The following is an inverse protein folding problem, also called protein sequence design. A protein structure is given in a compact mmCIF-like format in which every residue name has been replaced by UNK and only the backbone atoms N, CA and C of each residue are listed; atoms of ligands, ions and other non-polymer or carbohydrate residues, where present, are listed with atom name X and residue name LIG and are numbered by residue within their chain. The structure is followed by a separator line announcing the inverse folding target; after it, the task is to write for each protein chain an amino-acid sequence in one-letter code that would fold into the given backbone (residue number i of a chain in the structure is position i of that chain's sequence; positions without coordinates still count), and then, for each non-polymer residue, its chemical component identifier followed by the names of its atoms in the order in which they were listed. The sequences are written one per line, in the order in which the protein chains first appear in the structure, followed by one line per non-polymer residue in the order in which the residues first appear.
data_IF_374236709876
#
_entry.id   IF_374236709876
#
_cell.length_a   1.000
_cell.length_b   1.000
_cell.length_c   1.000
_cell.angle_alpha   90.00
_cell.angle_beta   90.00
_cell.angle_gamma   90.00
#
_symmetry.space_group_name_H-M   'P 1'
#
loop_
_entity.id
_entity.type
_entity.pdbx_description
1 polymer ?
#
# COMPACT_ATOMS: atom_id res chain seq x y z
N UNK A 1 22.20 -3.20 -8.35
CA UNK A 1 21.34 -2.52 -7.83
C UNK A 1 21.46 -1.19 -7.06
N UNK A 2 20.79 -0.70 -7.65
CA UNK A 2 21.21 1.05 -7.01
C UNK A 2 19.81 1.62 -6.74
N UNK A 3 19.05 0.81 -5.47
CA UNK A 3 17.75 0.81 -4.85
C UNK A 3 17.77 1.60 -3.67
N UNK A 4 19.01 1.72 -2.86
CA UNK A 4 19.60 2.66 -1.64
C UNK A 4 19.31 3.70 -1.84
N UNK A 5 19.57 4.78 -2.43
CA UNK A 5 20.48 5.84 -2.42
C UNK A 5 19.44 7.05 -3.17
N UNK A 6 18.02 6.94 -3.44
CA UNK A 6 17.30 7.43 -3.93
C UNK A 6 15.80 7.41 -3.12
N UNK A 7 15.66 6.48 -1.93
CA UNK A 7 14.07 5.72 -1.35
C UNK A 7 14.46 7.26 -0.37
N UNK A 8 13.73 8.31 0.24
CA UNK A 8 13.72 8.33 1.77
C UNK A 8 13.18 7.65 2.62
N UNK A 9 14.06 6.92 3.33
CA UNK A 9 13.88 5.95 3.89
C UNK A 9 13.30 6.14 5.53
N UNK A 10 11.86 5.95 5.15
CA UNK A 10 10.67 6.88 5.72
C UNK A 10 11.14 5.83 7.82
N UNK A 11 11.49 4.54 8.02
CA UNK A 11 12.01 4.44 9.06
C UNK A 11 12.88 3.24 8.97
N UNK A 12 13.93 2.82 10.71
CA UNK A 12 14.57 1.60 10.12
C UNK A 12 14.27 0.75 12.01
N UNK A 13 12.94 1.31 11.87
CA UNK A 13 12.48 -0.05 12.76
C UNK A 13 12.02 -1.45 12.40
N UNK A 14 12.39 -2.41 12.80
CA UNK A 14 12.46 -3.79 12.28
C UNK A 14 11.24 -3.83 11.85
N UNK A 15 9.56 -3.47 12.16
CA UNK A 15 8.20 -3.47 11.93
C UNK A 15 7.92 -2.60 10.78
N UNK A 16 6.80 -3.13 10.49
CA UNK A 16 6.21 -1.80 9.82
C UNK A 16 5.10 -0.78 9.97
N UNK A 17 5.16 0.66 10.29
CA UNK A 17 4.06 1.31 11.00
C UNK A 17 3.69 1.90 9.59
N UNK A 18 2.34 1.26 9.31
CA UNK A 18 1.68 1.34 8.33
C UNK A 18 1.09 2.83 8.05
N UNK A 19 0.25 3.47 9.16
CA UNK A 19 -0.39 4.95 9.48
C UNK A 19 0.94 5.76 9.52
N UNK A 20 1.92 5.65 10.38
CA UNK A 20 2.96 6.60 9.60
C UNK A 20 3.42 6.81 8.55
N UNK A 21 3.44 5.97 7.51
CA UNK A 21 4.16 5.49 6.35
C UNK A 21 2.96 6.17 5.27
N UNK A 22 1.80 5.66 5.22
CA UNK A 22 0.74 6.32 4.56
C UNK A 22 0.68 8.18 5.04
N UNK A 23 0.39 8.33 6.45
CA UNK A 23 0.14 9.68 6.45
C UNK A 23 1.81 10.39 5.95
N UNK A 24 2.93 10.00 6.33
CA UNK A 24 4.51 10.67 5.76
C UNK A 24 3.89 10.80 4.30
N UNK A 25 3.95 9.86 3.43
CA UNK A 25 3.90 9.64 1.86
C UNK A 25 2.18 11.04 1.67
N UNK A 26 1.17 10.92 1.97
CA UNK A 26 0.61 11.84 1.93
C UNK A 26 0.71 13.33 2.22
N UNK A 27 0.90 14.24 3.31
CA UNK A 27 1.81 15.20 3.76
C UNK A 27 2.51 15.40 2.70
N UNK A 28 3.42 14.60 2.31
CA UNK A 28 5.00 15.23 1.64
C UNK A 28 4.62 15.13 0.13
N UNK A 29 3.53 14.49 -0.34
CA UNK A 29 3.42 14.20 -1.81
C UNK A 29 1.90 14.05 -2.10
N UNK A 30 1.13 14.41 -1.08
CA UNK A 30 -0.22 14.20 -1.53
C UNK A 30 -0.91 15.54 -2.50
N UNK A 31 -0.18 16.35 -2.73
CA UNK A 31 -0.93 17.58 -4.13
C UNK A 31 -0.07 17.49 -4.79
N UNK A 32 1.09 16.68 -4.96
CA UNK A 32 1.37 15.95 -6.71
C UNK A 32 0.15 14.64 -7.20
N UNK A 33 -0.91 14.11 -6.10
CA UNK A 33 -1.28 13.01 -6.62
C UNK A 33 -2.77 14.23 -7.38
N UNK A 34 -3.17 13.33 -8.48
CA UNK A 34 -4.53 14.27 -9.29
C UNK A 34 -5.20 12.81 -9.59
N UNK A 35 -6.42 12.82 -10.42
CA UNK A 35 -7.01 12.14 -11.32
C UNK A 35 -6.21 11.36 -12.50
N UNK A 36 -4.90 11.78 -12.75
CA UNK A 36 -4.58 11.21 -13.59
C UNK A 36 -3.12 10.24 -13.04
N UNK A 37 -3.31 9.84 -11.45
CA UNK A 37 -2.03 9.49 -11.34
C UNK A 37 -2.66 7.58 -10.73
N UNK A 38 -1.83 7.10 -10.53
CA UNK A 38 -2.01 5.93 -10.00
C UNK A 38 -1.08 5.49 -9.25
N UNK A 39 -1.44 4.88 -7.89
CA UNK A 39 -0.69 4.72 -6.52
C UNK A 39 -1.07 3.69 -6.36
N UNK A 40 0.26 2.68 -6.20
CA UNK A 40 0.24 1.30 -6.05
C UNK A 40 1.27 1.24 -4.39
N UNK A 41 0.61 0.77 -3.65
CA UNK A 41 1.05 0.06 -2.15
C UNK A 41 2.17 -1.31 -2.52
N UNK A 42 2.79 -1.48 -2.16
CA UNK A 42 3.17 -2.78 -1.88
C UNK A 42 3.41 -3.28 -0.48
N UNK A 43 2.61 -4.06 0.64
CA UNK A 43 2.67 -4.00 1.45
C UNK A 43 2.06 -5.55 2.31
N UNK A 44 2.15 -6.11 3.39
CA UNK A 44 1.42 -7.17 3.76
C UNK A 44 0.35 -6.39 5.23
N UNK A 45 -0.03 -5.35 4.49
CA UNK A 45 -0.71 -4.31 5.73
C UNK A 45 -0.93 -5.36 7.54
N UNK A 46 0.50 -5.14 7.65
CA UNK A 46 1.04 -6.24 8.99
C UNK A 46 1.14 -4.81 10.00
N UNK A 47 0.11 -3.80 10.45
CA UNK A 47 0.31 -2.72 11.32
C UNK A 47 0.95 -2.25 12.65
N UNK A 48 1.45 -3.72 13.22
CA UNK A 48 2.36 -4.42 14.71
C UNK A 48 1.19 -3.39 16.06
N UNK A 49 -0.36 -3.70 15.49
CA UNK A 49 -1.14 -2.70 16.29
C UNK A 49 -0.93 -1.19 16.54
N UNK A 50 -0.27 -0.81 15.52
CA UNK A 50 -0.73 1.04 15.52
C UNK A 50 -2.08 1.71 14.90
N UNK A 51 -2.12 2.54 14.88
CA UNK A 51 -3.16 3.27 13.80
C UNK A 51 -2.93 3.34 11.87
N UNK A 52 -3.74 2.60 11.64
CA UNK A 52 -3.85 1.95 10.70
C UNK A 52 -3.92 3.57 8.97
N UNK A 53 -4.23 4.89 9.55
CA UNK A 53 -4.36 5.37 9.09
C UNK A 53 -5.55 5.19 7.56
N UNK A 54 -6.51 4.55 7.42
CA UNK A 54 -7.35 4.00 6.52
C UNK A 54 -8.17 5.11 6.22
N UNK A 55 -8.32 6.18 7.20
CA UNK A 55 -9.00 7.59 6.14
C UNK A 55 -7.58 8.09 5.03
N UNK A 56 -6.57 7.67 5.66
CA UNK A 56 -5.44 8.69 4.88
C UNK A 56 -5.35 7.63 3.05
N UNK A 57 -5.58 6.49 3.09
CA UNK A 57 -5.54 5.65 2.03
C UNK A 57 -7.44 5.96 1.22
N UNK A 58 -8.33 6.42 2.51
CA UNK A 58 -9.11 6.82 1.01
C UNK A 58 -9.44 8.28 0.82
N UNK A 59 -8.50 9.33 1.39
CA UNK A 59 -7.97 10.84 0.90
C UNK A 59 -7.19 10.69 -0.30
N UNK A 60 -6.48 9.21 -0.47
CA UNK A 60 -5.31 9.03 -1.79
C UNK A 60 -6.76 8.38 -2.71
N UNK A 61 -7.69 7.14 -2.50
CA UNK A 61 -8.34 7.04 -3.51
C UNK A 61 -9.70 7.92 -4.03
N UNK A 62 -9.50 8.53 -3.28
CA UNK A 62 -10.65 10.01 -3.52
C UNK A 62 -10.32 11.24 -4.45
N UNK A 63 -8.89 11.06 -4.54
CA UNK A 63 -8.32 11.62 -5.43
C UNK A 63 -7.36 11.57 -6.47
N UNK A 64 -6.45 10.12 -6.48
CA UNK A 64 -6.03 9.27 -7.58
C UNK A 64 -6.80 8.97 -8.75
N UNK A 65 -6.39 8.18 -9.79
CA UNK A 65 -7.29 7.58 -10.71
C UNK A 65 -7.38 6.52 -10.68
N UNK A 66 -6.40 5.91 -9.80
CA UNK A 66 -6.43 4.37 -9.22
C UNK A 66 -5.48 3.96 -8.35
N UNK A 67 -6.28 3.38 -7.32
CA UNK A 67 -5.62 3.01 -5.99
C UNK A 67 -5.34 0.93 -5.69
N UNK A 68 -3.98 0.48 -6.08
CA UNK A 68 -3.92 -0.62 -5.84
C UNK A 68 -2.79 -1.17 -4.68
N UNK A 69 -3.68 -2.01 -4.24
CA UNK A 69 -2.93 -2.85 -3.24
C UNK A 69 -2.39 -4.57 -3.30
N UNK A 70 -1.03 -4.83 -3.14
CA UNK A 70 0.14 -6.24 -3.45
C UNK A 70 0.43 -6.22 -2.55
N UNK A 71 -0.43 -7.42 -2.19
CA UNK A 71 -0.08 -7.73 -0.73
C UNK A 71 0.85 -9.23 -0.72
N UNK A 72 2.00 -9.77 -0.41
CA UNK A 72 2.62 -10.91 -0.45
C UNK A 72 2.39 -11.72 0.46
N UNK A 73 1.39 -11.86 1.60
CA UNK A 73 0.99 -12.76 2.46
C UNK A 73 -0.18 -13.31 1.49
N UNK A 74 -0.32 -14.66 1.71
CA UNK A 74 -1.95 -15.21 0.89
C UNK A 74 -2.45 -14.50 1.94
N UNK A 75 -4.09 -14.68 1.23
CA UNK A 75 -5.26 -14.12 1.21
C UNK A 75 -5.82 -14.67 2.84
N UNK A 76 -5.75 -16.09 2.82
CA UNK A 76 -6.11 -16.56 3.73
C UNK A 76 -5.32 -16.14 5.62
N UNK A 77 -4.46 -15.46 5.16
CA UNK A 77 -3.37 -14.79 6.49
C UNK A 77 -3.95 -13.23 6.79
N UNK A 78 -4.81 -12.36 5.91
CA UNK A 78 -5.50 -11.38 5.75
C UNK A 78 -6.23 -11.20 6.97
N UNK A 79 -5.84 -10.03 7.98
CA UNK A 79 -7.12 -9.96 9.38
C UNK A 79 -6.38 -11.15 9.72
N UNK A 80 -5.14 -11.59 9.88
CA UNK A 80 -5.29 -12.54 10.74
C UNK A 80 -3.91 -11.86 11.60
N UNK A 81 -4.04 -12.24 13.03
CA UNK A 81 -2.91 -11.58 14.14
C UNK A 81 -3.29 -9.77 13.94
N UNK A 82 -2.18 -9.23 13.62
CA UNK A 82 -1.95 -7.95 13.48
C UNK A 82 -2.40 -6.99 11.80
N UNK A 83 -2.72 -8.26 10.66
CA UNK A 83 -2.79 -7.72 10.01
C UNK A 83 -4.48 -6.69 9.67
N UNK A 84 -5.00 -5.94 8.91
CA UNK A 84 -5.68 -5.06 9.00
C UNK A 84 -5.95 -4.48 7.32
N UNK A 85 -5.68 -6.08 6.45
CA UNK A 85 -6.31 -5.90 5.12
C UNK A 85 -7.65 -5.21 5.22
N UNK A 86 -8.42 -5.64 5.69
CA UNK A 86 -10.16 -4.96 5.98
C UNK A 86 -10.12 -3.92 5.78
N UNK A 87 -9.29 -3.00 6.25
CA UNK A 87 -9.36 -1.26 6.84
C UNK A 87 -8.84 -0.96 5.69
N UNK A 88 -7.81 -1.20 4.60
CA UNK A 88 -7.57 -0.58 2.80
C UNK A 88 -8.10 -1.13 2.27
N UNK A 89 -8.69 -1.89 2.17
CA UNK A 89 -9.72 -2.47 1.06
C UNK A 89 -10.64 -2.22 0.25
N UNK A 90 -11.17 -1.58 1.22
CA UNK A 90 -12.64 -0.77 0.81
C UNK A 90 -12.33 0.09 0.23
N UNK A 91 -10.87 0.94 -0.06
CA UNK A 91 -10.73 2.19 -0.36
C UNK A 91 -9.86 1.95 -1.65
N UNK A 92 -9.25 0.78 -2.12
CA UNK A 92 -8.44 -0.06 -3.37
C UNK A 92 -9.69 -0.19 -4.34
N UNK A 93 -9.19 0.11 -5.36
CA UNK A 93 -10.29 -0.28 -6.53
C UNK A 93 -9.82 -2.20 -6.83
N UNK A 94 -8.84 -2.36 -6.31
CA UNK A 94 -7.87 -3.82 -6.70
C UNK A 94 -6.99 -3.66 -5.57
N UNK A 95 -7.18 -5.01 -4.38
CA UNK A 95 -6.33 -5.86 -3.64
C UNK A 95 -5.95 -7.28 -3.93
N UNK A 96 -4.54 -7.43 -4.28
CA UNK A 96 -4.18 -8.31 -5.67
C UNK A 96 -2.86 -8.99 -4.15
N UNK A 97 -2.73 -10.68 -4.00
CA UNK A 97 -2.40 -11.44 -3.48
C UNK A 97 -0.90 -11.75 -4.65
N UNK A 98 0.23 -10.84 -4.55
CA UNK A 98 1.65 -10.87 -5.21
C UNK A 98 2.69 -11.24 -4.42
N UNK A 99 2.75 -12.49 -4.53
CA UNK A 99 3.98 -13.54 -4.30
C UNK A 99 4.94 -13.94 -5.06
N UNK A 100 4.84 -14.36 -6.62
CA UNK A 100 5.86 -13.99 -7.74
C UNK A 100 5.62 -13.07 -8.72
N UNK A 101 6.97 -12.81 -9.35
CA UNK A 101 7.06 -12.40 -10.64
C UNK A 101 5.87 -12.79 -11.28
N UNK A 102 5.06 -14.39 -11.62
CA UNK A 102 4.32 -14.50 -12.17
C UNK A 102 3.09 -13.99 -12.05
N UNK A 103 2.99 -13.71 -10.30
CA UNK A 103 1.63 -12.77 -10.01
C UNK A 103 1.50 -11.76 -10.47
N UNK A 104 2.50 -11.05 -10.16
CA UNK A 104 2.93 -9.38 -10.20
C UNK A 104 2.68 -9.20 -12.14
N UNK A 105 3.01 -10.11 -12.82
CA UNK A 105 2.75 -10.06 -14.18
C UNK A 105 1.31 -10.07 -14.62
N UNK A 106 0.56 -10.96 -14.12
CA UNK A 106 -0.78 -11.14 -14.18
C UNK A 106 -1.36 -9.98 -13.64
N UNK A 107 -0.95 -9.41 -12.74
CA UNK A 107 -1.75 -8.34 -11.93
C UNK A 107 -1.41 -6.83 -13.20
N UNK A 108 -0.36 -6.72 -13.44
CA UNK A 108 0.20 -5.86 -14.67
C UNK A 108 -0.79 -5.96 -16.14
N UNK A 109 -0.95 -7.08 -16.13
CA UNK A 109 -1.39 -7.47 -17.44
C UNK A 109 -3.20 -7.14 -17.16
N UNK A 110 -3.80 -7.62 -16.05
CA UNK A 110 -5.51 -6.72 -15.91
C UNK A 110 -5.34 -5.16 -15.87
N UNK A 111 -4.39 -4.72 -15.64
CA UNK A 111 -4.61 -3.48 -15.24
C UNK A 111 -4.18 -2.32 -16.55
N UNK A 112 -3.28 -2.83 -17.52
CA UNK A 112 -3.20 -2.44 -18.64
C UNK A 112 -4.17 -2.65 -19.74
#
# INVERSE_FOLDING_TARGET
VRMGREADVVHRDGHSDYGNALTTFWEGHGSAITAKTTVIVTGDARNNYRDNAADVVAEIADTARHLYWLNPEPSRYWDTGDSVMSAYAPHCDTVEQVRTLKALERFVEGVL
#
